data_IF_919981252179
#
_entry.id   IF_919981252179
#
_cell.length_a   1.000
_cell.length_b   1.000
_cell.length_c   1.000
_cell.angle_alpha   90.00
_cell.angle_beta   90.00
_cell.angle_gamma   90.00
#
_symmetry.space_group_name_H-M   'P 1'
#
loop_
_entity.id
_entity.type
_entity.pdbx_description
1 polymer ?
#
# COMPACT_ATOMS: atom_id res chain seq x y z
N UNK A 1 13.64 -30.46 4.00
CA UNK A 1 12.69 -31.13 3.58
C UNK A 1 12.57 -30.42 1.98
N UNK A 2 12.97 -31.89 1.14
CA UNK A 2 13.21 -30.77 -0.36
C UNK A 2 11.80 -30.69 -0.55
N UNK A 3 11.58 -29.20 -0.65
CA UNK A 3 10.65 -28.22 -1.00
C UNK A 3 10.37 -28.82 -2.83
N UNK A 4 8.79 -28.84 -2.72
CA UNK A 4 8.47 -29.46 -3.38
C UNK A 4 7.85 -28.31 -4.70
N UNK A 5 8.68 -27.74 -5.33
CA UNK A 5 8.74 -26.87 -6.26
C UNK A 5 7.43 -26.83 -7.37
N UNK A 6 6.50 -26.70 -8.04
CA UNK A 6 5.34 -26.73 -9.33
C UNK A 6 5.85 -25.44 -10.33
N UNK A 7 6.40 -26.05 -11.60
CA UNK A 7 6.46 -25.28 -12.61
C UNK A 7 4.87 -25.07 -13.43
N UNK A 8 4.39 -24.23 -13.73
CA UNK A 8 3.55 -23.82 -14.43
C UNK A 8 3.97 -22.56 -15.50
N UNK A 9 3.39 -22.69 -16.77
CA UNK A 9 3.09 -21.86 -17.84
C UNK A 9 1.33 -20.97 -17.43
N UNK A 10 1.13 -19.39 -17.54
CA UNK A 10 0.12 -18.97 -17.27
C UNK A 10 -1.06 -19.93 -17.98
N UNK A 11 -1.01 -20.35 -19.19
CA UNK A 11 -1.95 -21.32 -20.05
C UNK A 11 -2.21 -22.57 -19.12
N UNK A 12 -1.02 -23.15 -18.29
CA UNK A 12 -1.43 -23.98 -17.88
C UNK A 12 -2.48 -24.41 -16.98
N UNK A 13 -1.71 -23.05 -15.71
CA UNK A 13 -2.33 -22.23 -14.53
C UNK A 13 -4.22 -21.72 -15.16
N UNK A 14 -4.22 -21.20 -15.84
CA UNK A 14 -5.65 -21.11 -16.73
C UNK A 14 -6.31 -22.46 -17.23
N UNK A 15 -5.90 -23.35 -17.80
CA UNK A 15 -6.53 -24.39 -18.24
C UNK A 15 -6.89 -25.30 -16.64
N UNK A 16 -5.92 -25.77 -15.96
CA UNK A 16 -6.14 -26.21 -14.06
C UNK A 16 -7.21 -25.69 -13.45
N UNK A 17 -7.31 -24.30 -13.10
CA UNK A 17 -8.51 -23.06 -12.67
C UNK A 17 -9.77 -23.05 -13.47
N UNK A 18 -10.04 -23.50 -14.82
CA UNK A 18 -11.35 -23.69 -15.11
C UNK A 18 -11.56 -24.65 -14.88
N UNK A 19 -11.02 -25.98 -15.17
CA UNK A 19 -11.32 -27.53 -15.14
C UNK A 19 -11.67 -27.73 -13.86
N UNK A 20 -11.38 -26.75 -12.43
CA UNK A 20 -10.98 -27.42 -11.15
C UNK A 20 -12.35 -26.06 -10.59
N UNK A 21 -12.59 -25.24 -11.30
CA UNK A 21 -13.38 -24.25 -10.49
C UNK A 21 -12.85 -23.61 -10.04
N UNK A 22 -11.90 -23.18 -9.82
CA UNK A 22 -10.42 -21.79 -8.83
C UNK A 22 -10.90 -20.93 -9.54
N UNK A 23 -11.96 -20.02 -9.06
CA UNK A 23 -11.96 -18.67 -9.57
C UNK A 23 -10.82 -17.64 -8.58
N UNK A 24 -9.88 -17.16 -9.46
CA UNK A 24 -8.75 -16.06 -8.88
C UNK A 24 -9.92 -14.87 -7.99
N UNK A 25 -9.40 -14.78 -6.68
CA UNK A 25 -10.01 -13.82 -6.06
C UNK A 25 -9.11 -12.48 -6.34
N UNK A 26 -9.31 -11.43 -5.59
CA UNK A 26 -8.50 -10.04 -5.86
C UNK A 26 -7.43 -10.34 -5.21
N UNK A 27 -6.84 -10.55 -4.39
CA UNK A 27 -5.07 -10.88 -4.01
C UNK A 27 -4.73 -11.65 -4.32
N UNK A 28 -5.35 -12.20 -5.58
CA UNK A 28 -4.29 -13.78 -6.40
C UNK A 28 -2.72 -12.79 -6.81
N UNK A 29 -1.95 -13.45 -6.53
CA UNK A 29 -0.50 -13.19 -6.56
C UNK A 29 -0.03 -13.77 -8.35
N UNK A 30 -0.99 -14.28 -8.86
CA UNK A 30 -1.22 -15.00 -10.05
C UNK A 30 -1.30 -14.18 -11.05
N UNK A 31 -0.64 -13.20 -12.33
CA UNK A 31 -1.14 -12.57 -13.37
C UNK A 31 -2.23 -12.50 -14.26
N UNK A 32 -3.05 -11.63 -14.37
CA UNK A 32 -4.59 -11.61 -15.21
C UNK A 32 -3.76 -12.85 -16.24
N UNK A 33 -4.74 -14.14 -15.85
CA UNK A 33 -5.07 -15.23 -16.66
C UNK A 33 -6.03 -14.57 -18.25
N UNK A 34 -6.12 -14.02 -18.61
CA UNK A 34 -6.44 -13.74 -20.05
C UNK A 34 -6.12 -14.34 -21.00
N UNK A 35 -5.04 -14.86 -21.03
CA UNK A 35 -3.96 -15.87 -22.46
C UNK A 35 -5.80 -16.91 -23.06
N UNK A 36 -5.70 -16.99 -24.00
CA UNK A 36 -6.69 -17.34 -25.40
C UNK A 36 -5.96 -18.75 -25.81
N UNK A 37 -4.41 -18.59 -25.67
CA UNK A 37 -3.98 -19.98 -25.61
C UNK A 37 -4.94 -21.52 -24.97
N UNK A 38 -5.39 -22.30 -25.55
CA UNK A 38 -6.25 -23.90 -24.95
C UNK A 38 -4.83 -24.68 -24.69
N UNK A 39 -4.24 -24.72 -23.53
CA UNK A 39 -3.59 -26.37 -23.67
C UNK A 39 -4.49 -26.95 -22.61
N UNK A 40 -3.92 -28.49 -23.04
CA UNK A 40 -4.56 -29.55 -22.02
C UNK A 40 -4.09 -29.23 -20.05
N UNK A 41 -4.97 -29.12 -19.64
CA UNK A 41 -4.58 -29.18 -18.15
C UNK A 41 -4.18 -30.44 -17.38
N UNK A 42 -2.40 -29.65 -17.47
CA UNK A 42 -2.03 -30.67 -16.40
C UNK A 42 -2.60 -31.66 -15.14
N UNK A 43 -2.07 -32.53 -15.11
CA UNK A 43 -2.39 -33.29 -13.73
C UNK A 43 -1.75 -33.34 -12.43
N UNK A 44 -2.89 -32.23 -11.54
CA UNK A 44 -2.30 -32.18 -10.49
C UNK A 44 -2.43 -32.96 -9.36
N UNK A 45 -1.60 -33.13 -8.08
CA UNK A 45 -2.32 -33.85 -6.97
C UNK A 45 -2.46 -33.33 -5.90
N UNK A 46 -3.43 -33.54 -4.83
CA UNK A 46 -4.21 -33.20 -4.06
C UNK A 46 -2.84 -32.13 -3.28
N UNK A 47 -2.23 -32.21 -2.78
CA UNK A 47 -1.29 -31.35 -2.38
C UNK A 47 -0.69 -30.25 -3.47
N UNK A 48 -0.68 -30.54 -4.68
CA UNK A 48 -0.06 -29.32 -5.71
C UNK A 48 -1.42 -28.53 -5.78
N UNK A 49 -2.69 -28.82 -6.29
CA UNK A 49 -3.83 -28.57 -5.81
C UNK A 49 -4.08 -27.08 -4.96
N UNK A 50 -3.67 -27.82 -3.87
CA UNK A 50 -3.67 -26.70 -2.23
C UNK A 50 -3.11 -25.45 -2.33
N UNK A 51 -1.56 -25.82 -3.21
CA UNK A 51 -0.78 -24.75 -3.77
C UNK A 51 -1.33 -23.54 -4.79
N UNK A 52 -1.46 -24.33 -5.47
CA UNK A 52 -2.17 -23.48 -6.60
C UNK A 52 -3.32 -23.01 -6.87
N UNK A 53 -4.26 -23.33 -5.52
CA UNK A 53 -4.97 -22.64 -5.00
C UNK A 53 -5.17 -21.50 -3.71
N UNK A 54 -4.01 -21.87 -3.47
CA UNK A 54 -3.27 -20.88 -2.05
C UNK A 54 -3.00 -19.69 -3.41
N UNK A 55 -2.06 -20.03 -4.63
CA UNK A 55 -1.32 -18.90 -5.20
C UNK A 55 -2.69 -18.02 -6.15
N UNK A 56 -3.84 -18.76 -6.63
CA UNK A 56 -5.17 -17.87 -6.93
C UNK A 56 -6.01 -17.57 -6.44
N UNK A 57 -6.03 -17.93 -5.07
CA UNK A 57 -7.43 -17.50 -4.02
C UNK A 57 -6.49 -17.28 -2.10
N UNK A 58 -5.66 -16.80 -2.17
CA UNK A 58 -5.08 -16.14 -1.00
C UNK A 58 -6.02 -15.82 -0.17
N UNK A 59 -5.96 -15.95 1.27
CA UNK A 59 -6.81 -15.37 2.76
C UNK A 59 -5.76 -13.90 2.86
N UNK A 60 -4.73 -14.46 2.79
CA UNK A 60 -3.34 -13.39 2.97
C UNK A 60 -2.42 -12.85 2.11
N UNK A 61 -1.55 -12.05 1.83
CA UNK A 61 -0.63 -11.79 0.74
C UNK A 61 0.07 -11.25 1.61
N UNK A 62 1.63 -11.62 1.42
CA UNK A 62 2.47 -10.47 2.13
C UNK A 62 3.85 -10.42 1.43
N UNK A 63 4.04 -8.95 1.12
CA UNK A 63 5.34 -8.82 0.21
C UNK A 63 6.56 -8.44 1.62
N UNK A 64 7.77 -9.20 1.36
CA UNK A 64 8.26 -9.01 2.27
C UNK A 64 9.65 -7.99 1.28
N UNK A 65 10.64 -6.99 2.14
CA UNK A 65 12.04 -7.06 1.55
C UNK A 65 13.07 -7.15 3.12
N UNK A 66 14.27 -7.60 1.99
CA UNK A 66 15.48 -8.33 3.26
C UNK A 66 16.37 -7.20 2.64
N UNK A 67 16.95 -6.07 3.26
CA UNK A 67 18.31 -6.14 3.15
C UNK A 67 19.26 -5.98 3.88
N UNK A 68 20.66 -7.09 3.63
CA UNK A 68 21.16 -7.20 4.28
C UNK A 68 22.54 -6.16 3.71
N UNK A 69 22.85 -5.57 4.76
CA UNK A 69 23.98 -4.69 4.86
C UNK A 69 23.15 -3.34 3.75
N UNK A 70 24.47 -3.45 3.08
CA UNK A 70 24.45 -2.45 1.95
C UNK A 70 24.82 -3.57 0.27
N UNK A 71 24.88 -5.44 0.50
CA UNK A 71 25.43 -6.01 -0.07
C UNK A 71 24.48 -6.88 -0.89
N UNK A 72 23.33 -6.91 -0.57
CA UNK A 72 21.81 -7.85 -0.93
C UNK A 72 20.57 -7.45 -0.55
N UNK A 73 19.80 -7.52 -1.67
CA UNK A 73 18.09 -7.15 -1.61
C UNK A 73 17.58 -8.60 -1.84
N UNK A 74 16.68 -9.23 -1.04
CA UNK A 74 15.47 -9.89 -1.21
C UNK A 74 14.63 -9.32 -1.25
N UNK A 75 14.12 -9.73 -2.35
CA UNK A 75 12.00 -9.43 -2.34
C UNK A 75 11.28 -10.63 -2.37
N UNK A 76 10.36 -10.82 -1.34
CA UNK A 76 9.62 -12.18 -1.56
C UNK A 76 8.21 -11.59 -1.60
N UNK A 77 7.90 -12.54 -2.48
CA UNK A 77 5.70 -12.66 -2.60
C UNK A 77 5.36 -13.81 -1.46
N UNK A 78 4.93 -13.74 -0.18
CA UNK A 78 4.25 -15.26 -0.03
C UNK A 78 2.46 -14.33 -0.25
N UNK A 79 1.76 -15.96 -0.90
CA UNK A 79 0.73 -16.15 -0.77
C UNK A 79 0.28 -17.17 0.30
N UNK A 80 -1.06 -16.83 1.50
CA UNK A 80 -1.30 -17.98 2.55
C UNK A 80 -2.44 -18.52 1.92
N UNK A 81 -3.03 -19.51 1.82
CA UNK A 81 -4.42 -20.09 2.22
C UNK A 81 -4.49 -20.98 3.61
N UNK A 82 -5.00 -21.12 4.63
CA UNK A 82 -5.09 -22.31 5.27
C UNK A 82 -4.20 -22.29 5.90
N UNK A 83 -3.18 -23.64 5.92
CA UNK A 83 -1.62 -23.98 6.24
C UNK A 83 -0.45 -23.72 5.26
N UNK A 84 -1.11 -23.12 3.85
CA UNK A 84 -0.96 -23.77 3.14
C UNK A 84 -0.37 -21.60 2.18
N UNK A 85 0.80 -22.20 2.90
CA UNK A 85 2.01 -20.62 2.38
C UNK A 85 2.44 -21.11 0.61
N UNK A 86 2.60 -20.17 0.01
CA UNK A 86 3.40 -20.05 -1.89
C UNK A 86 4.54 -18.93 -2.29
N UNK A 87 5.51 -19.30 -2.38
CA UNK A 87 6.41 -17.95 -2.70
C UNK A 87 6.23 -17.74 -4.10
N UNK A 88 5.82 -17.31 -4.63
CA UNK A 88 6.28 -17.34 -6.13
C UNK A 88 8.12 -16.75 -6.73
N UNK A 89 8.26 -17.37 -7.68
CA UNK A 89 9.34 -16.91 -8.14
C UNK A 89 8.87 -17.10 -9.82
N UNK A 90 9.76 -16.85 -10.73
CA UNK A 90 9.62 -16.94 -11.95
C UNK A 90 10.63 -16.87 -12.70
N UNK A 91 10.68 -18.04 -13.71
CA UNK A 91 11.56 -18.62 -14.54
C UNK A 91 11.66 -18.35 -15.64
N UNK A 92 12.23 -17.47 -17.02
CA UNK A 92 11.87 -17.75 -17.77
C UNK A 92 10.14 -16.98 -18.41
N UNK A 93 9.54 -18.04 -19.22
CA UNK A 93 8.03 -18.04 -19.10
C UNK A 93 7.04 -18.35 -18.14
N UNK A 94 7.70 -19.29 -17.29
CA UNK A 94 7.02 -20.20 -16.21
C UNK A 94 7.01 -19.55 -14.56
N UNK A 95 5.80 -19.74 -13.80
CA UNK A 95 5.63 -19.83 -12.97
C UNK A 95 6.20 -20.66 -12.02
N UNK A 96 6.85 -20.68 -11.10
CA UNK A 96 7.37 -21.53 -9.72
C UNK A 96 7.17 -21.33 -8.65
N UNK A 97 6.16 -22.35 -8.34
CA UNK A 97 5.67 -22.42 -7.10
C UNK A 97 5.98 -23.18 -6.21
N UNK A 98 6.79 -22.37 -5.18
CA UNK A 98 7.86 -23.00 -3.72
C UNK A 98 6.47 -23.38 -2.39
N UNK A 99 6.27 -24.45 -2.24
CA UNK A 99 5.70 -24.65 -1.41
C UNK A 99 6.44 -24.03 -0.07
N UNK A 100 5.73 -23.21 1.07
CA UNK A 100 6.30 -22.91 2.02
C UNK A 100 4.99 -22.75 3.27
N UNK A 101 5.14 -22.18 4.29
CA UNK A 101 4.45 -21.56 5.43
C UNK A 101 4.53 -20.15 6.01
N UNK A 102 3.60 -19.76 7.02
CA UNK A 102 3.87 -18.53 7.65
C UNK A 102 5.29 -18.70 8.52
N UNK A 103 5.47 -20.35 9.36
CA UNK A 103 6.14 -20.21 10.21
C UNK A 103 7.77 -20.33 9.78
N UNK A 104 7.83 -21.20 8.22
CA UNK A 104 8.84 -21.24 7.69
C UNK A 104 9.78 -20.11 7.41
N UNK A 105 8.76 -19.01 6.81
CA UNK A 105 9.04 -17.83 6.13
C UNK A 105 9.51 -16.95 7.84
N UNK A 106 8.88 -16.63 8.61
CA UNK A 106 8.89 -16.22 9.65
C UNK A 106 10.68 -16.68 10.41
N UNK A 107 10.92 -18.01 10.46
CA UNK A 107 12.52 -18.07 10.83
C UNK A 107 13.30 -17.94 9.86
N UNK A 108 12.60 -18.12 8.30
CA UNK A 108 14.08 -17.55 7.56
C UNK A 108 14.22 -16.03 7.90
N UNK A 109 13.14 -15.60 8.11
CA UNK A 109 13.09 -13.58 8.23
C UNK A 109 14.38 -13.22 9.84
N UNK A 110 13.67 -14.61 10.92
CA UNK A 110 14.29 -14.47 11.97
C UNK A 110 15.69 -14.78 12.13
N UNK A 111 16.22 -15.76 11.15
CA UNK A 111 17.59 -16.21 10.91
C UNK A 111 18.44 -14.77 10.68
N UNK A 112 18.23 -14.03 9.76
CA UNK A 112 18.62 -12.94 9.24
C UNK A 112 19.01 -11.64 10.20
N UNK A 113 17.65 -11.65 11.15
CA UNK A 113 17.76 -10.43 12.73
C UNK A 113 18.79 -10.71 13.12
N UNK A 114 18.43 -12.09 13.62
CA UNK A 114 19.26 -13.12 14.50
C UNK A 114 21.33 -12.61 14.69
N UNK A 115 20.93 -12.87 13.37
CA UNK A 115 22.49 -12.58 12.43
C UNK A 115 23.50 -11.59 13.31
N UNK A 116 24.94 -11.48 13.95
CA UNK A 116 25.56 -10.83 15.04
C UNK A 116 24.99 -11.28 16.74
N UNK A 117 24.35 -12.36 16.95
CA UNK A 117 23.61 -12.49 17.88
C UNK A 117 22.55 -11.45 18.79
N UNK A 118 22.06 -12.23 19.51
CA UNK A 118 20.89 -11.14 20.54
C UNK A 118 20.65 -9.89 20.57
N UNK A 119 20.23 -9.15 20.42
CA UNK A 119 19.20 -8.09 20.21
C UNK A 119 19.47 -7.61 21.75
N UNK A 120 20.33 -6.34 22.03
CA UNK A 120 19.49 -5.88 23.36
C UNK A 120 18.51 -5.10 23.09
N UNK A 121 17.41 -5.54 23.88
CA UNK A 121 15.76 -4.84 24.53
C UNK A 121 16.42 -3.32 25.26
N UNK A 122 15.88 -2.25 24.76
CA UNK A 122 16.06 -1.37 25.38
C UNK A 122 14.27 -0.63 25.68
N UNK A 123 14.48 0.02 26.88
CA UNK A 123 13.11 0.70 27.42
C UNK A 123 12.83 1.42 26.86
N UNK A 124 12.76 1.77 25.65
CA UNK A 124 12.74 2.82 24.33
C UNK A 124 11.52 2.41 24.01
N UNK A 125 10.81 3.31 23.55
CA UNK A 125 9.50 2.97 22.41
C UNK A 125 8.84 3.99 22.66
N UNK A 126 8.68 5.04 21.44
CA UNK A 126 8.30 5.71 20.81
C UNK A 126 7.19 5.99 19.87
N UNK A 127 6.53 6.68 20.55
CA UNK A 127 5.05 6.72 19.40
C UNK A 127 4.90 7.99 18.76
N UNK A 128 4.86 8.51 17.61
CA UNK A 128 5.07 9.19 16.74
C UNK A 128 4.10 9.15 15.57
N UNK A 129 4.01 10.88 15.49
CA UNK A 129 3.06 11.03 13.78
C UNK A 129 4.42 9.93 12.54
N UNK A 130 3.69 9.95 11.94
CA UNK A 130 4.04 9.16 10.13
C UNK A 130 5.65 10.57 9.84
N UNK A 131 5.11 11.69 9.96
CA UNK A 131 5.84 13.08 9.53
C UNK A 131 7.24 12.94 10.89
N UNK A 132 6.89 13.03 12.29
CA UNK A 132 8.10 12.77 12.41
C UNK A 132 9.11 11.51 12.32
N UNK A 133 8.34 10.50 12.31
CA UNK A 133 9.17 9.21 12.04
C UNK A 133 9.84 9.02 10.89
N UNK A 134 9.43 9.88 9.43
CA UNK A 134 9.93 10.10 8.19
C UNK A 134 11.37 10.62 8.74
N UNK A 135 10.90 12.41 8.84
CA UNK A 135 11.79 13.59 9.48
C UNK A 135 13.30 12.63 10.27
N UNK A 136 12.73 11.60 11.09
CA UNK A 136 13.98 10.91 11.60
C UNK A 136 14.75 9.99 10.75
N UNK A 137 13.98 9.14 10.13
CA UNK A 137 14.61 8.43 9.31
C UNK A 137 15.79 9.68 8.33
N UNK A 138 14.78 10.72 7.30
CA UNK A 138 15.65 11.30 7.04
C UNK A 138 17.17 11.82 7.71
N UNK A 139 16.89 12.03 8.89
CA UNK A 139 18.18 12.69 9.62
C UNK A 139 19.19 11.53 9.78
N UNK A 140 18.54 10.36 10.00
CA UNK A 140 19.54 9.65 9.71
C UNK A 140 20.56 9.12 8.95
N UNK A 141 19.71 9.44 7.69
CA UNK A 141 20.30 9.04 6.62
C UNK A 141 21.34 10.16 6.27
N UNK A 142 20.58 11.83 6.55
CA UNK A 142 21.80 12.84 6.27
C UNK A 142 22.82 12.86 7.25
N UNK A 143 22.74 11.89 8.29
CA UNK A 143 24.06 11.70 9.06
C UNK A 143 24.75 10.38 8.79
N UNK A 144 24.46 9.69 7.99
CA UNK A 144 25.03 8.12 7.40
C UNK A 144 25.56 9.41 6.28
N UNK A 145 25.51 10.22 5.51
CA UNK A 145 26.13 10.79 4.48
C UNK A 145 26.90 11.75 4.69
N UNK A 146 26.64 11.82 5.73
CA UNK A 146 27.86 13.26 6.43
C UNK A 146 28.88 12.51 6.42
N UNK A 147 29.26 11.61 7.17
CA UNK A 147 29.78 10.35 8.04
C UNK A 147 30.89 9.81 6.76
N UNK A 148 30.01 9.30 5.66
CA UNK A 148 30.67 9.11 4.27
C UNK A 148 31.56 10.04 3.41
N UNK A 149 31.01 10.98 3.44
CA UNK A 149 31.53 12.21 2.75
C UNK A 149 33.21 12.73 3.92
N UNK A 150 33.02 12.43 5.12
CA UNK A 150 34.25 12.67 5.43
C UNK A 150 35.21 12.00 5.50
N UNK A 151 34.62 10.27 5.57
CA UNK A 151 35.53 9.38 5.61
C UNK A 151 36.04 9.40 4.17
N UNK A 152 35.57 10.31 3.14
CA UNK A 152 36.39 9.88 1.72
C UNK A 152 37.57 11.29 1.57
N UNK A 153 37.22 12.41 2.25
CA UNK A 153 37.86 13.65 2.28
C UNK A 153 38.41 13.58 3.54
N UNK A 154 38.64 12.47 3.98
CA UNK A 154 39.65 12.40 5.40
C UNK A 154 39.42 13.47 6.70
N UNK A 155 38.18 14.01 6.74
CA UNK A 155 37.85 14.64 7.86
C UNK A 155 36.68 14.38 8.75
N UNK A 156 36.68 14.96 9.99
CA UNK A 156 35.30 15.02 10.31
C UNK A 156 34.23 15.87 10.50
N UNK A 157 33.45 15.15 9.63
CA UNK A 157 32.51 16.00 8.87
C UNK A 157 30.99 15.78 10.10
N UNK A 158 30.65 16.90 10.42
CA UNK A 158 29.30 17.18 11.79
C UNK A 158 28.46 17.26 10.08
N UNK A 159 27.30 16.35 10.13
CA UNK A 159 26.61 16.46 9.71
C UNK A 159 25.63 18.20 9.64
N UNK A 160 25.47 18.81 8.76
CA UNK A 160 24.73 19.90 9.50
C UNK A 160 23.29 20.03 8.38
N UNK A 161 22.37 19.51 9.57
CA UNK A 161 20.87 19.34 9.39
C UNK A 161 20.11 20.79 9.35
N UNK A 162 19.44 20.99 7.51
CA UNK A 162 18.71 22.03 7.77
C UNK A 162 17.23 21.64 7.60
N UNK A 163 16.30 22.38 7.63
CA UNK A 163 15.02 22.06 7.57
C UNK A 163 14.76 22.33 5.68
N UNK A 164 15.74 23.13 5.20
CA UNK A 164 15.69 22.77 3.83
C UNK A 164 16.27 21.46 3.34
N UNK A 165 17.56 20.99 3.92
CA UNK A 165 17.78 19.57 3.34
C UNK A 165 16.97 18.78 4.05
N UNK A 166 16.01 18.61 4.97
CA UNK A 166 15.30 17.69 5.25
C UNK A 166 14.10 17.31 4.33
N UNK A 167 13.25 18.74 3.89
CA UNK A 167 12.55 18.68 2.83
C UNK A 167 12.85 17.85 1.77
N UNK A 168 14.20 18.07 1.53
CA UNK A 168 14.43 17.78 -0.24
C UNK A 168 14.42 16.47 0.60
N UNK A 169 15.58 16.10 0.71
CA UNK A 169 15.60 14.53 1.66
C UNK A 169 14.65 13.21 1.41
N UNK A 170 12.88 14.09 1.39
CA UNK A 170 11.89 12.80 1.10
C UNK A 170 11.53 12.81 -0.05
N UNK A 171 11.61 13.83 -0.70
CA UNK A 171 11.44 14.52 -2.36
C UNK A 171 12.39 13.26 -3.27
N UNK A 172 13.59 13.62 -2.70
CA UNK A 172 14.36 12.73 -3.57
C UNK A 172 14.77 11.41 -3.07
N UNK A 173 14.21 11.10 -1.62
CA UNK A 173 14.07 9.49 -1.35
C UNK A 173 13.01 8.90 -2.40
N UNK A 174 12.01 9.76 -2.58
CA UNK A 174 10.62 9.07 -3.21
C UNK A 174 11.64 8.64 -4.63
N UNK A 175 11.73 9.77 -5.22
CA UNK A 175 12.51 9.81 -6.89
C UNK A 175 13.10 9.17 -7.16
N UNK A 176 14.57 8.86 -6.38
CA UNK A 176 15.89 8.57 -6.45
C UNK A 176 16.13 7.31 -5.47
N UNK A 177 14.99 6.07 -5.61
CA UNK A 177 15.08 5.16 -4.67
C UNK A 177 16.05 4.55 -4.50
N UNK A 178 16.67 4.74 -3.45
CA UNK A 178 18.26 3.86 -3.28
C UNK A 178 17.79 3.13 -1.87
N UNK A 179 17.38 1.90 -2.29
CA UNK A 179 16.98 0.89 -0.92
C UNK A 179 18.15 0.83 0.03
N UNK A 180 19.20 1.21 -0.33
CA UNK A 180 19.95 0.86 1.17
C UNK A 180 20.16 1.84 1.75
N UNK A 181 19.41 3.01 1.85
CA UNK A 181 19.45 3.91 2.74
C UNK A 181 17.77 4.08 3.44
N UNK A 182 17.73 4.56 4.93
CA UNK A 182 16.22 4.05 5.68
C UNK A 182 14.87 4.54 5.20
N UNK A 183 15.19 5.47 4.97
CA UNK A 183 13.71 6.73 4.09
C UNK A 183 13.62 6.07 2.87
N UNK A 184 14.34 5.76 1.92
CA UNK A 184 14.19 5.23 0.35
C UNK A 184 13.37 4.00 1.09
N UNK A 185 14.06 3.40 1.75
CA UNK A 185 13.51 1.84 2.26
C UNK A 185 12.09 1.65 2.75
N UNK A 186 11.97 2.82 3.79
CA UNK A 186 10.65 2.99 4.59
C UNK A 186 9.54 3.65 3.20
N UNK A 187 9.60 4.16 2.61
CA UNK A 187 8.79 4.76 1.73
C UNK A 187 8.51 4.16 0.46
N UNK A 188 9.97 3.24 -0.31
CA UNK A 188 9.20 2.11 -1.47
C UNK A 188 8.01 1.70 -1.54
N UNK A 189 7.37 1.65 -1.06
CA UNK A 189 5.36 1.01 -0.85
C UNK A 189 4.47 2.38 -0.75
N UNK A 190 5.41 3.38 -0.73
CA UNK A 190 4.31 4.52 -0.89
C UNK A 190 3.63 4.99 -1.71
N UNK A 191 2.04 5.10 -2.36
CA UNK A 191 1.93 5.06 -3.50
C UNK A 191 1.70 6.39 -3.60
N UNK A 192 2.39 7.44 -2.96
CA UNK A 192 2.32 8.69 -3.13
C UNK A 192 3.65 9.74 -2.60
N UNK A 193 3.96 10.76 -2.89
CA UNK A 193 5.00 11.46 -2.08
C UNK A 193 4.15 11.88 -0.83
N UNK A 194 4.79 11.45 0.34
CA UNK A 194 4.40 12.13 1.65
C UNK A 194 3.98 13.28 1.76
N UNK A 195 3.42 14.20 2.33
CA UNK A 195 3.24 15.70 2.52
C UNK A 195 3.77 15.97 3.74
N UNK A 196 5.29 16.06 4.13
CA UNK A 196 5.36 16.50 5.22
C UNK A 196 4.86 17.73 6.37
N UNK A 197 4.79 17.82 7.32
CA UNK A 197 4.36 18.89 7.75
C UNK A 197 5.87 19.46 8.74
N UNK A 198 7.36 19.46 8.19
CA UNK A 198 8.39 19.79 9.02
C UNK A 198 8.13 20.37 10.31
N UNK A 199 7.40 21.52 10.22
CA UNK A 199 7.28 22.59 11.78
C UNK A 199 6.80 21.37 12.70
N UNK A 200 5.80 21.42 12.97
CA UNK A 200 5.00 20.09 13.82
C UNK A 200 5.98 18.71 14.12
N UNK A 201 6.57 18.21 13.17
CA UNK A 201 7.10 16.73 13.15
C UNK A 201 8.65 17.45 13.98
N UNK A 202 9.42 18.47 13.73
CA UNK A 202 10.45 18.89 14.73
C UNK A 202 10.21 18.91 16.12
N UNK A 203 8.75 20.15 16.34
CA UNK A 203 8.20 19.89 17.12
C UNK A 203 8.10 18.70 18.40
N UNK A 204 7.39 17.82 17.76
CA UNK A 204 7.18 16.68 18.94
C UNK A 204 8.84 16.07 18.34
N UNK A 205 9.74 16.07 17.45
CA UNK A 205 11.49 15.39 17.98
C UNK A 205 11.98 16.30 19.29
N UNK A 206 11.45 17.64 19.18
CA UNK A 206 12.13 17.80 20.17
C UNK A 206 11.21 17.90 21.72
N UNK A 207 10.03 17.46 21.60
CA UNK A 207 9.31 17.05 22.66
C UNK A 207 9.98 16.06 23.52
N UNK A 208 10.01 15.19 22.32
CA UNK A 208 10.58 13.46 22.96
C UNK A 208 12.16 13.82 23.19
N UNK A 209 12.66 14.89 23.10
CA UNK A 209 14.05 14.85 23.78
C UNK A 209 15.32 14.16 22.25
N UNK A 210 14.79 14.38 21.18
CA UNK A 210 15.54 13.86 20.05
C UNK A 210 16.66 14.68 19.61
N UNK A 211 15.68 16.16 19.68
CA UNK A 211 16.46 17.36 19.15
C UNK A 211 16.56 19.05 20.51
N UNK A 212 17.05 19.56 20.36
CA UNK A 212 17.31 21.01 20.91
C UNK A 212 16.05 21.91 20.09
N UNK A 213 15.33 22.21 21.30
CA UNK A 213 14.08 23.20 21.41
C UNK A 213 14.38 24.35 20.36
N UNK A 214 13.47 24.25 19.08
CA UNK A 214 14.05 25.45 17.85
C UNK A 214 14.77 24.80 16.61
N UNK A 215 15.22 23.69 16.50
CA UNK A 215 15.98 23.96 15.00
C UNK A 215 16.21 22.10 15.23
N UNK A 216 17.00 21.60 14.44
CA UNK A 216 17.65 20.89 14.00
C UNK A 216 18.72 19.61 14.68
N UNK A 217 19.53 20.63 15.44
CA UNK A 217 20.42 20.00 16.40
C UNK A 217 19.70 19.12 17.04
N UNK A 218 20.67 17.65 16.97
CA UNK A 218 20.15 16.93 18.20
C UNK A 218 21.08 16.83 19.24
N UNK A 219 20.16 16.27 20.20
CA UNK A 219 20.52 16.07 21.83
C UNK A 219 21.34 15.01 21.68
N UNK A 220 21.81 14.87 23.00
CA UNK A 220 22.93 13.93 23.10
C UNK A 220 22.07 12.68 22.71
N UNK A 221 20.93 11.90 23.28
CA UNK A 221 20.08 11.18 23.45
C UNK A 221 19.39 10.84 22.16
N UNK A 222 19.65 11.65 21.11
CA UNK A 222 19.17 11.77 19.77
C UNK A 222 20.25 11.62 18.82
N UNK A 223 21.75 11.96 19.36
CA UNK A 223 22.72 11.37 18.52
C UNK A 223 23.17 10.09 18.77
N UNK A 224 22.70 9.77 19.77
CA UNK A 224 22.86 8.28 20.15
C UNK A 224 22.11 7.09 19.65
N UNK A 225 21.09 8.14 19.59
CA UNK A 225 19.91 7.16 18.92
C UNK A 225 19.86 6.83 17.07
N UNK A 226 20.15 8.41 16.67
CA UNK A 226 20.47 8.58 15.28
C UNK A 226 21.88 7.18 15.04
N UNK A 227 22.95 6.79 15.79
CA UNK A 227 24.21 6.80 15.72
C UNK A 227 24.00 5.01 15.69
N UNK A 228 22.94 4.72 16.39
CA UNK A 228 22.66 3.12 16.51
C UNK A 228 21.53 2.85 15.72
N UNK A 229 20.91 3.65 14.76
CA UNK A 229 20.26 3.11 13.24
C UNK A 229 21.51 3.85 12.16
N UNK A 230 22.47 4.09 12.53
CA UNK A 230 23.52 3.93 11.26
C UNK A 230 23.96 2.73 11.11
N UNK A 231 24.18 2.36 12.16
CA UNK A 231 25.44 0.90 11.95
C UNK A 231 24.12 -0.29 12.11
N UNK A 232 23.07 -0.32 10.43
CA UNK A 232 22.51 -1.40 10.42
C UNK A 232 23.09 -2.55 10.13
N UNK A 233 22.30 -3.70 9.89
CA UNK A 233 22.79 -4.62 9.74
C UNK A 233 21.72 -5.54 8.98
N UNK A 234 20.31 -5.36 9.21
CA UNK A 234 19.44 -5.66 8.49
C UNK A 234 18.44 -4.86 8.63
N UNK A 235 17.74 -4.86 7.28
CA UNK A 235 16.05 -4.05 7.46
C UNK A 235 15.47 -4.84 6.59
N UNK A 236 14.08 -5.35 7.30
CA UNK A 236 13.38 -6.05 7.41
C UNK A 236 12.06 -4.89 6.90
N UNK A 237 11.06 -5.19 5.75
CA UNK A 237 9.74 -4.42 5.43
C UNK A 237 9.04 -5.69 5.30
N UNK A 238 7.35 -5.93 5.75
CA UNK A 238 6.79 -6.70 5.93
C UNK A 238 5.56 -6.11 5.76
N UNK A 239 4.59 -6.69 4.54
CA UNK A 239 3.60 -5.67 4.26
C UNK A 239 2.78 -6.53 3.97
N UNK A 240 1.52 -7.39 5.05
CA UNK A 240 0.65 -7.74 4.50
C UNK A 240 -0.56 -7.23 4.02
N UNK A 241 -1.50 -8.08 3.25
CA UNK A 241 -2.75 -7.85 2.16
C UNK A 241 -3.94 -8.41 2.60
N UNK A 242 -4.91 -7.98 3.11
CA UNK A 242 -5.97 -8.83 3.52
C UNK A 242 -7.34 -8.29 2.84
N UNK A 243 -8.21 -9.48 3.24
CA UNK A 243 -9.59 -8.68 3.45
C UNK A 243 -10.44 -8.64 4.41
N UNK A 244 -11.27 -7.41 5.14
CA UNK A 244 -11.69 -7.48 6.03
C UNK A 244 -12.49 -6.38 6.03
N UNK A 245 -14.05 -7.40 6.56
CA UNK A 245 -15.08 -6.65 6.37
C UNK A 245 -15.30 -6.07 4.57
N UNK A 246 -15.38 -7.10 3.86
CA UNK A 246 -15.57 -6.95 1.84
C UNK A 246 -14.56 -5.56 1.53
N UNK A 247 -13.79 -5.35 2.73
CA UNK A 247 -12.73 -4.51 2.36
C UNK A 247 -11.14 -4.64 2.37
N UNK A 248 -10.30 -4.56 1.40
CA UNK A 248 -8.81 -4.51 1.39
C UNK A 248 -8.09 -3.96 2.65
N UNK A 249 -7.56 -4.69 3.63
CA UNK A 249 -6.85 -3.97 4.59
C UNK A 249 -5.47 -4.48 4.43
N UNK A 250 -4.70 -3.74 5.34
CA UNK A 250 -3.21 -3.94 5.35
C UNK A 250 -2.77 -3.78 6.43
N UNK A 251 -1.36 -4.23 7.29
CA UNK A 251 -0.57 -4.21 7.89
C UNK A 251 0.86 -4.09 7.42
N UNK A 252 1.61 -3.33 8.69
CA UNK A 252 3.02 -3.39 7.71
C UNK A 252 3.79 -3.20 9.41
N UNK A 253 5.04 -3.84 9.27
CA UNK A 253 5.86 -3.82 10.46
C UNK A 253 7.47 -3.83 9.00
N UNK A 254 8.33 -2.60 10.03
CA UNK A 254 9.48 -2.54 9.74
C UNK A 254 10.26 -2.83 10.87
N UNK A 255 11.36 -3.85 10.35
CA UNK A 255 11.99 -4.76 11.36
C UNK A 255 13.23 -3.32 10.96
N UNK A 256 14.13 -3.24 12.16
CA UNK A 256 15.67 -2.26 12.05
C UNK A 256 16.67 -3.30 12.70
N UNK A 257 17.37 -4.03 12.45
CA UNK A 257 17.93 -4.58 13.32
C UNK A 257 19.59 -4.00 13.09
N UNK A 258 19.72 -3.02 14.53
CA UNK A 258 21.46 -2.61 14.43
C UNK A 258 22.39 -3.37 14.76
N UNK A 259 23.90 -3.43 14.85
CA UNK A 259 24.26 -3.44 16.12
C UNK A 259 23.94 -4.53 17.57
N UNK A 260 23.54 -3.17 18.00
CA UNK A 260 23.35 -3.54 19.69
C UNK A 260 21.39 -3.74 19.52
N UNK A 261 20.73 -3.10 18.70
CA UNK A 261 19.33 -3.26 18.80
C UNK A 261 18.64 -3.91 17.40
N UNK A 262 17.20 -4.54 18.14
CA UNK A 262 16.52 -4.90 17.39
C UNK A 262 15.13 -3.77 17.30
N UNK A 263 14.82 -2.74 16.24
CA UNK A 263 13.60 -2.16 16.35
C UNK A 263 12.59 -2.63 15.53
N UNK A 264 11.59 -2.64 16.21
CA UNK A 264 10.24 -2.46 15.24
C UNK A 264 9.19 -1.33 14.85
N UNK A 265 9.08 -0.51 14.18
CA UNK A 265 8.43 0.26 13.51
C UNK A 265 6.81 -0.42 13.11
N UNK A 266 5.60 -0.13 13.49
CA UNK A 266 4.39 -0.56 13.58
C UNK A 266 3.67 0.61 13.35
N UNK A 267 3.14 0.60 11.72
CA UNK A 267 2.29 1.92 11.24
C UNK A 267 0.94 1.92 11.57
N UNK A 268 0.45 2.49 12.45
CA UNK A 268 -1.28 2.85 12.68
C UNK A 268 -1.52 3.88 11.49
N UNK A 269 -2.66 4.24 11.26
CA UNK A 269 -3.43 5.08 10.56
C UNK A 269 -2.72 6.65 10.15
N UNK A 270 -2.16 7.52 11.33
CA UNK A 270 -1.68 8.03 10.82
C UNK A 270 -0.76 8.38 12.05
N UNK A 271 -0.12 7.39 13.09
CA UNK A 271 0.68 7.32 14.04
C UNK A 271 1.46 6.00 13.60
N UNK A 272 2.62 6.08 14.51
CA UNK A 272 3.91 4.85 14.47
C UNK A 272 4.37 4.74 15.79
N UNK A 273 4.57 3.79 16.11
CA UNK A 273 5.15 3.18 16.94
C UNK A 273 6.54 2.61 17.00
N UNK A 274 7.67 3.03 17.47
CA UNK A 274 8.89 2.79 17.56
C UNK A 274 9.55 1.84 18.72
N UNK A 275 9.62 0.80 18.77
CA UNK A 275 9.75 0.31 19.93
C UNK A 275 10.90 -1.45 19.28
N UNK A 276 11.47 -1.12 20.70
CA UNK A 276 12.68 -2.41 20.81
C UNK A 276 12.31 -4.16 20.97
N UNK A 277 12.68 -4.52 20.89
CA UNK A 277 11.95 -5.87 20.53
C UNK A 277 13.16 -7.11 20.78
N UNK A 278 13.10 -8.63 21.16
CA UNK A 278 14.08 -9.63 21.08
C UNK A 278 13.34 -10.30 19.76
N UNK A 279 14.05 -11.26 18.91
CA UNK A 279 13.82 -12.16 18.32
C UNK A 279 12.97 -13.13 18.58
N UNK A 280 12.44 -13.27 19.35
CA UNK A 280 11.23 -14.09 19.88
C UNK A 280 9.73 -13.29 19.38
N UNK A 281 9.76 -12.17 20.75
CA UNK A 281 8.90 -10.68 20.06
C UNK A 281 8.59 -10.52 18.40
N UNK A 282 9.99 -10.21 17.72
CA UNK A 282 9.60 -10.32 16.51
C UNK A 282 9.20 -10.92 15.66
N UNK A 283 9.38 -12.80 15.95
CA UNK A 283 8.78 -13.82 15.58
C UNK A 283 7.57 -13.89 16.07
N UNK A 284 6.72 -13.39 16.81
CA UNK A 284 5.55 -13.45 17.04
C UNK A 284 4.68 -12.30 16.67
N UNK A 285 5.52 -11.37 16.48
CA UNK A 285 4.34 -10.37 15.81
C UNK A 285 4.06 -10.67 14.03
N UNK A 286 5.65 -11.40 13.47
CA UNK A 286 5.77 -11.82 12.04
C UNK A 286 4.41 -12.50 11.81
N UNK A 287 4.66 -13.73 12.65
CA UNK A 287 3.40 -14.85 12.64
C UNK A 287 1.99 -13.95 12.66
N UNK A 288 2.44 -12.85 13.61
CA UNK A 288 0.83 -12.68 13.83
C UNK A 288 0.15 -11.76 12.81
N UNK A 289 0.92 -11.30 12.01
CA UNK A 289 0.83 -10.60 10.29
C UNK A 289 0.00 -11.39 9.24
N UNK A 290 0.67 -12.99 9.51
CA UNK A 290 0.93 -13.66 8.44
C UNK A 290 -0.40 -14.52 9.28
N UNK A 291 -1.14 -14.89 9.87
CA UNK A 291 -2.19 -15.69 10.46
C UNK A 291 -3.03 -15.64 9.70
N UNK A 292 -4.34 -16.57 9.59
CA UNK A 292 -5.60 -16.99 8.22
C UNK A 292 -6.48 -15.23 8.92
N UNK A 293 -6.96 -14.85 7.69
CA UNK A 293 -7.86 -13.78 7.61
C UNK A 293 -8.90 -14.40 7.18
N UNK A 294 -10.12 -13.13 7.34
CA UNK A 294 -11.13 -13.71 6.34
C UNK A 294 -11.06 -14.01 5.15
N UNK A 295 -12.18 -14.88 4.34
CA UNK A 295 -12.18 -15.28 3.00
C UNK A 295 -12.51 -14.18 2.12
N UNK A 296 -11.29 -13.57 0.89
CA UNK A 296 -11.82 -12.49 0.08
C UNK A 296 -12.76 -12.80 -0.56
N UNK A 297 -13.48 -12.25 -1.30
CA UNK A 297 -14.12 -11.91 -2.36
C UNK A 297 -13.74 -11.97 -3.79
N UNK A 298 -14.31 -12.71 -4.54
CA UNK A 298 -14.05 -12.86 -6.20
C UNK A 298 -13.40 -11.81 -6.67
N UNK A 299 -12.17 -11.67 -7.30
CA UNK A 299 -12.05 -10.77 -8.22
C UNK A 299 -13.33 -10.34 -9.14
N UNK A 300 -14.12 -9.72 -9.11
CA UNK A 300 -15.51 -8.97 -9.98
C UNK A 300 -14.05 -8.24 -10.99
N UNK A 301 -13.96 -8.94 -12.11
CA UNK A 301 -13.49 -8.29 -13.19
C UNK A 301 -14.34 -6.92 -13.61
N UNK A 302 -13.96 -5.51 -13.93
CA UNK A 302 -14.60 -5.06 -14.06
C UNK A 302 -15.31 -5.21 -15.43
N UNK A 303 -16.62 -5.61 -15.06
CA UNK A 303 -18.07 -5.82 -15.68
C UNK A 303 -17.62 -4.55 -15.90
N UNK A 304 -17.68 -4.58 -17.55
CA UNK A 304 -17.69 -3.41 -17.96
C UNK A 304 -19.25 -3.08 -17.58
N UNK A 305 -18.97 -1.75 -16.85
CA UNK A 305 -20.55 -1.74 -16.14
C UNK A 305 -21.66 -1.51 -17.34
N UNK A 306 -22.67 -2.11 -17.11
CA UNK A 306 -23.48 -2.11 -18.60
C UNK A 306 -23.66 -0.60 -18.14
N UNK A 307 -23.23 0.52 -18.99
CA UNK A 307 -24.33 1.76 -19.66
C UNK A 307 -25.84 1.07 -19.66
N UNK A 308 -26.38 1.26 -18.14
CA UNK A 308 -28.22 1.85 -18.11
C UNK A 308 -27.61 2.93 -19.05
N UNK A 309 -27.95 3.15 -20.32
CA UNK A 309 -27.91 4.52 -21.03
C UNK A 309 -29.10 5.33 -19.70
N UNK A 310 -28.46 6.36 -19.20
CA UNK A 310 -28.72 7.49 -18.54
C UNK A 310 -29.27 8.40 -19.59
N UNK A 311 -30.70 7.91 -19.95
CA UNK A 311 -31.36 8.83 -21.50
C UNK A 311 -31.96 10.23 -20.68
N UNK A 312 -30.48 10.75 -20.90
CA UNK A 312 -31.08 12.41 -21.21
C UNK A 312 -31.61 13.41 -19.87
N UNK A 313 -30.94 14.02 -19.09
CA UNK A 313 -30.61 14.73 -18.41
C UNK A 313 -29.31 15.42 -18.55
N UNK A 314 -28.62 15.93 -19.68
CA UNK A 314 -27.94 16.88 -19.01
C UNK A 314 -28.00 18.22 -17.67
N UNK A 315 -27.21 17.89 -16.98
CA UNK A 315 -27.15 18.98 -15.90
C UNK A 315 -26.45 20.42 -16.25
N UNK A 316 -27.16 21.47 -16.48
CA UNK A 316 -26.87 22.43 -16.85
C UNK A 316 -25.82 22.73 -16.02
N UNK A 317 -24.49 23.38 -16.17
CA UNK A 317 -23.63 23.05 -15.08
C UNK A 317 -23.82 25.03 -15.08
N UNK A 318 -24.17 25.29 -13.79
CA UNK A 318 -24.55 26.87 -13.72
C UNK A 318 -22.78 26.96 -13.24
N UNK A 319 -22.19 28.16 -14.08
CA UNK A 319 -20.80 29.40 -13.90
C UNK A 319 -21.13 30.16 -13.42
N UNK A 320 -20.69 31.09 -12.16
CA UNK A 320 -20.62 32.05 -11.84
C UNK A 320 -20.68 32.82 -12.75
N UNK A 321 -21.50 33.82 -13.46
CA UNK A 321 -21.06 35.57 -13.85
C UNK A 321 -19.71 35.77 -13.49
N UNK A 322 -19.00 36.35 -12.60
CA UNK A 322 -18.00 36.74 -12.17
C UNK A 322 -17.22 36.81 -12.31
N UNK A 323 -16.58 35.11 -11.89
CA UNK A 323 -15.30 34.27 -11.90
C UNK A 323 -15.59 32.93 -12.61
N UNK A 324 -16.21 32.93 -13.20
CA UNK A 324 -16.40 31.34 -14.18
C UNK A 324 -16.57 29.90 -13.26
N UNK A 325 -16.22 29.89 -12.44
CA UNK A 325 -16.19 29.03 -11.36
C UNK A 325 -17.43 28.48 -11.36
N UNK A 326 -17.18 26.91 -11.86
CA UNK A 326 -18.58 26.12 -11.67
C UNK A 326 -19.05 25.69 -10.19
N UNK A 327 -20.49 25.86 -10.42
CA UNK A 327 -21.43 26.08 -8.77
C UNK A 327 -22.20 25.28 -8.99
N UNK A 328 -22.38 24.31 -7.79
CA UNK A 328 -22.88 23.37 -7.29
C UNK A 328 -24.54 23.17 -7.32
N UNK A 329 -25.32 22.85 -7.77
CA UNK A 329 -26.77 22.98 -7.88
C UNK A 329 -27.51 23.33 -6.32
N UNK A 330 -28.16 24.04 -5.99
CA UNK A 330 -28.64 24.58 -4.74
C UNK A 330 -27.75 25.80 -4.32
N UNK A 331 -26.47 26.19 -4.79
CA UNK A 331 -25.42 27.24 -3.77
C UNK A 331 -26.21 28.36 -3.81
N UNK A 332 -26.67 28.96 -2.95
CA UNK A 332 -27.09 30.42 -3.02
C UNK A 332 -25.65 31.51 -2.98
N UNK A 333 -24.83 31.03 -2.83
CA UNK A 333 -23.62 32.21 -3.35
C UNK A 333 -22.48 31.50 -3.53
N UNK A 334 -21.41 32.11 -4.59
CA UNK A 334 -19.98 31.65 -5.34
C UNK A 334 -19.17 31.10 -4.12
N UNK A 335 -18.57 30.12 -3.83
CA UNK A 335 -17.73 30.15 -2.55
C UNK A 335 -16.28 30.23 -2.93
N UNK A 336 -16.27 31.28 -4.03
CA UNK A 336 -14.69 31.12 -4.51
C UNK A 336 -14.68 32.71 -4.31
N UNK A 337 -16.13 33.65 -5.06
CA UNK A 337 -15.95 35.07 -5.16
C UNK A 337 -16.92 35.49 -4.49
N UNK A 338 -18.25 34.99 -3.32
CA UNK A 338 -19.22 35.06 -2.46
C UNK A 338 -20.50 35.82 -3.54
N UNK A 339 -20.37 36.01 -5.06
CA UNK A 339 -21.16 36.59 -5.71
C UNK A 339 -22.63 35.61 -5.70
N UNK A 340 -23.75 36.03 -5.14
CA UNK A 340 -25.18 35.79 -4.97
C UNK A 340 -25.65 35.12 -6.15
N UNK A 341 -26.08 33.67 -6.59
CA UNK A 341 -26.09 33.10 -7.33
C UNK A 341 -28.11 32.96 -7.15
N UNK A 342 -28.99 33.56 -8.54
CA UNK A 342 -30.47 33.68 -8.57
C UNK A 342 -31.09 32.33 -8.51
N UNK A 343 -32.13 31.92 -7.96
CA UNK A 343 -33.21 30.21 -8.00
C UNK A 343 -33.25 29.92 -9.35
N UNK A 344 -33.37 29.08 -10.08
CA UNK A 344 -34.15 28.40 -11.21
C UNK A 344 -35.17 28.12 -10.78
N UNK A 345 -36.33 28.50 -12.25
CA UNK A 345 -37.59 28.75 -12.21
C UNK A 345 -38.40 27.08 -12.32
N UNK A 346 -39.40 26.40 -11.66
CA UNK A 346 -39.77 25.34 -11.41
C UNK A 346 -40.57 24.95 -12.76
N UNK A 347 -40.36 23.29 -13.37
CA UNK A 347 -40.96 23.09 -14.52
C UNK A 347 -42.21 22.80 -14.53
N UNK A 348 -42.69 23.11 -15.23
CA UNK A 348 -44.61 22.26 -15.81
C UNK A 348 -44.60 20.98 -15.94
N UNK A 349 -45.50 20.08 -15.18
CA UNK A 349 -46.05 18.62 -15.17
C UNK A 349 -46.12 17.89 -16.77
N UNK A 350 -46.11 17.24 -16.73
CA UNK A 350 -45.95 16.24 -18.35
C UNK A 350 -47.59 15.98 -18.33
N UNK A 351 -47.90 15.70 -19.55
CA UNK A 351 -49.63 15.53 -20.00
C UNK A 351 -49.68 13.62 -20.45
N UNK A 352 -49.99 13.06 -20.43
CA UNK A 352 -50.66 12.07 -21.03
C UNK A 352 -51.82 11.45 -21.95
N UNK A 353 -51.43 10.60 -22.43
CA UNK A 353 -52.33 10.24 -23.80
C UNK A 353 -53.50 9.52 -22.96
N UNK A 354 -54.83 9.93 -23.38
CA UNK A 354 -55.82 9.37 -22.70
C UNK A 354 -56.41 8.33 -23.18
N UNK A 355 -56.08 7.58 -24.65
CA UNK A 355 -56.54 6.62 -24.91
C UNK A 355 -55.14 5.36 -24.96
N UNK A 356 -54.21 5.58 -24.52
CA UNK A 356 -53.17 4.34 -24.36
C UNK A 356 -52.26 5.08 -23.12
N UNK A 357 -52.06 5.87 -22.47
CA UNK A 357 -51.59 6.12 -21.29
C UNK A 357 -50.15 6.64 -21.76
N UNK A 358 -50.10 6.56 -22.76
CA UNK A 358 -48.58 7.19 -23.03
C UNK A 358 -48.14 8.50 -22.81
N UNK A 359 -46.93 9.17 -22.16
CA UNK A 359 -46.44 9.84 -22.07
C UNK A 359 -46.56 11.16 -23.34
N UNK A 360 -47.34 12.42 -23.13
CA UNK A 360 -47.28 13.29 -24.47
C UNK A 360 -45.86 14.45 -24.18
N UNK A 361 -45.14 14.19 -25.75
CA UNK A 361 -44.01 15.06 -25.25
C UNK A 361 -45.14 16.75 -25.69
N UNK A 362 -44.53 17.78 -24.90
CA UNK A 362 -44.89 19.09 -24.50
C UNK A 362 -45.17 20.01 -26.22
N UNK A 363 -46.55 20.14 -26.48
CA UNK A 363 -46.46 20.47 -28.01
C UNK A 363 -47.07 19.29 -29.24
N UNK A 364 -47.19 18.09 -28.39
CA UNK A 364 -47.89 17.16 -29.79
C UNK A 364 -48.86 17.14 -29.92
N UNK A 365 -49.23 17.71 -31.12
CA UNK A 365 -51.32 17.00 -31.22
C UNK A 365 -51.29 15.67 -31.96
N UNK A 366 -50.49 15.09 -31.62
CA UNK A 366 -50.91 13.23 -32.30
C UNK A 366 -50.22 12.70 -31.32
N UNK A 367 -50.78 11.00 -30.65
CA UNK A 367 -49.85 10.49 -29.89
C UNK A 367 -48.90 9.65 -31.24
N UNK A 368 -47.80 9.90 -30.83
CA UNK A 368 -46.56 9.10 -31.55
C UNK A 368 -46.47 7.10 -31.53
N UNK A 369 -47.57 6.65 -30.28
CA UNK A 369 -47.76 5.47 -30.21
C UNK A 369 -48.69 4.89 -30.67
N UNK A 370 -50.00 5.81 -30.66
CA UNK A 370 -51.07 5.13 -30.86
C UNK A 370 -52.07 5.73 -32.41
N UNK A 371 -51.08 6.95 -33.07
CA UNK A 371 -51.85 7.80 -34.03
C UNK A 371 -53.13 8.63 -33.58
N UNK A 372 -53.58 8.64 -32.32
CA UNK A 372 -54.71 9.31 -31.92
C UNK A 372 -54.52 10.74 -31.83
N UNK A 373 -55.26 11.60 -32.41
CA UNK A 373 -55.14 12.90 -31.98
C UNK A 373 -55.26 12.89 -30.07
N UNK A 374 -54.75 14.48 -29.93
CA UNK A 374 -54.88 14.25 -28.34
C UNK A 374 -56.60 15.03 -28.02
N UNK A 375 -56.89 14.47 -27.72
CA UNK A 375 -58.25 15.21 -27.17
C UNK A 375 -58.33 16.65 -26.58
#
# INVERSE_FOLDING_TARGET
MNAKTITLTDAQIKAVSLNSHITPNRLSILPDLNQTESVSPPVLDPAQMAVLTAALRPMNTADIAVLLANDGLMLLQLSLRGETGVLLGRSDDSNQLLTSSEGDLATMVMAYLAQGGEPRKRAVALNLSQNAFWLLLAAADAYKRGYLEGLLNHTVADPILTVSCLERSITDAYENTDLRWLLPFALFRAENVPQLDIKSALSELAELGLIEAGGVVLTEEGAMFIDDLMYRRVIVDVHSLYEQDAALAHSQVLFIRTEATLWAVQYGDQDVALVSMTIDEACELMVALLIQKDEPADRREPSAAKKEDPATAKPDVLKCSTCAQQLAPGTKFCVRCGTPVAPPAAPKAAEYCQSCGAKLAPGQHFCSKCGKPRA
#
